data_IF_419612982420
#
_entry.id   IF_419612982420
#
_cell.length_a   1.000
_cell.length_b   1.000
_cell.length_c   1.000
_cell.angle_alpha   90.00
_cell.angle_beta   90.00
_cell.angle_gamma   90.00
#
_symmetry.space_group_name_H-M   'P 1'
#
loop_
_entity.id
_entity.type
_entity.pdbx_description
1 polymer ?
#
# COMPACT_ATOMS: atom_id res chain seq x y z
N UNK A 1 -1.11 -0.20 -14.36
CA UNK A 1 -2.53 -0.29 -13.22
C UNK A 1 -2.91 1.08 -12.97
N UNK A 2 -2.52 2.10 -13.01
CA UNK A 2 -2.76 3.45 -12.50
C UNK A 2 -3.85 3.61 -13.98
N UNK A 3 -3.57 3.05 -15.05
CA UNK A 3 -4.14 3.85 -16.00
C UNK A 3 -5.83 2.84 -16.00
N UNK A 4 -5.82 1.66 -15.51
CA UNK A 4 -7.23 0.84 -14.64
C UNK A 4 -7.93 1.25 -13.40
N UNK A 5 -6.91 1.84 -13.05
CA UNK A 5 -7.25 1.42 -11.22
C UNK A 5 -8.10 3.34 -10.99
N UNK A 6 -7.56 4.39 -11.27
CA UNK A 6 -7.84 5.50 -11.18
C UNK A 6 -9.18 6.00 -11.99
N UNK A 7 -9.72 5.25 -13.32
CA UNK A 7 -10.67 5.84 -13.73
C UNK A 7 -11.86 4.84 -13.06
N UNK A 8 -11.25 3.72 -12.61
CA UNK A 8 -12.61 2.72 -12.10
C UNK A 8 -13.09 3.85 -10.69
N UNK A 9 -11.85 3.61 -9.96
CA UNK A 9 -12.11 4.73 -8.82
C UNK A 9 -12.77 6.03 -8.67
N UNK A 10 -13.01 6.84 -10.08
CA UNK A 10 -13.39 7.59 -10.29
C UNK A 10 -14.88 7.75 -10.18
N UNK A 11 -14.79 6.42 -10.86
CA UNK A 11 -16.89 5.99 -11.16
C UNK A 11 -17.21 6.13 -9.91
N UNK A 12 -16.53 5.46 -8.90
CA UNK A 12 -17.12 5.13 -7.36
C UNK A 12 -17.23 6.55 -6.69
N UNK A 13 -16.23 7.07 -6.78
CA UNK A 13 -15.85 8.69 -5.88
C UNK A 13 -15.70 9.54 -6.90
N UNK A 14 -16.55 10.01 -7.69
CA UNK A 14 -16.58 10.43 -8.75
C UNK A 14 -15.72 12.46 -7.86
N UNK A 15 -15.90 12.75 -6.69
CA UNK A 15 -15.73 13.86 -6.17
C UNK A 15 -14.28 14.02 -5.34
N UNK A 16 -13.86 12.43 -5.66
CA UNK A 16 -12.20 12.19 -5.13
C UNK A 16 -11.31 12.14 -5.78
N UNK A 17 -10.23 12.59 -5.67
CA UNK A 17 -9.10 12.43 -6.12
C UNK A 17 -8.29 11.39 -4.87
N UNK A 18 -6.90 10.30 -5.57
CA UNK A 18 -5.95 10.01 -5.22
C UNK A 18 -5.00 10.79 -4.47
N UNK A 19 -4.47 11.17 -3.30
CA UNK A 19 -3.68 11.36 -3.06
C UNK A 19 -2.19 10.94 -2.07
N UNK A 20 -1.11 11.25 -2.39
CA UNK A 20 0.04 10.46 -1.89
C UNK A 20 0.16 10.38 -0.14
N UNK A 21 0.06 9.24 0.40
CA UNK A 21 0.29 9.47 1.88
C UNK A 21 1.59 9.68 1.86
N UNK A 22 2.27 10.72 2.84
CA UNK A 22 3.47 10.64 3.32
C UNK A 22 3.92 10.03 4.30
N UNK A 23 5.03 9.92 4.15
CA UNK A 23 5.86 8.86 5.06
C UNK A 23 5.53 8.77 6.47
N UNK A 24 4.96 9.74 7.21
CA UNK A 24 4.55 10.33 8.59
C UNK A 24 3.16 9.74 8.78
N UNK A 25 2.50 9.18 8.07
CA UNK A 25 1.33 8.70 7.64
C UNK A 25 0.76 7.61 8.96
N UNK A 26 0.13 8.21 10.05
CA UNK A 26 -0.19 6.73 11.28
C UNK A 26 -0.41 5.11 10.23
N UNK A 27 -0.55 5.66 9.51
CA UNK A 27 -0.92 4.00 8.44
C UNK A 27 0.43 2.93 8.46
N UNK A 28 1.64 3.87 8.14
CA UNK A 28 2.89 3.27 8.13
C UNK A 28 3.52 2.88 9.90
N UNK A 29 2.85 3.58 10.54
CA UNK A 29 3.60 3.36 12.14
C UNK A 29 2.20 3.08 12.99
N UNK A 30 2.51 1.60 12.76
CA UNK A 30 1.20 0.72 13.57
C UNK A 30 1.61 -0.07 14.36
N UNK A 31 1.03 -1.02 14.74
CA UNK A 31 2.51 -2.33 15.30
C UNK A 31 3.56 -2.78 15.36
N UNK A 32 3.44 -2.29 13.73
CA UNK A 32 4.70 -2.68 12.90
C UNK A 32 4.83 -0.72 12.28
N UNK A 33 6.68 -0.19 12.75
CA UNK A 33 6.94 1.03 11.99
C UNK A 33 8.05 1.34 11.04
N UNK A 34 7.24 1.51 10.13
CA UNK A 34 8.27 1.71 8.69
C UNK A 34 8.88 3.09 8.86
N UNK A 35 10.13 3.55 9.49
CA UNK A 35 10.23 5.24 9.32
C UNK A 35 10.23 5.80 8.05
N UNK A 36 10.44 4.97 6.54
CA UNK A 36 10.77 5.26 5.19
C UNK A 36 9.11 5.08 4.27
N UNK A 37 8.12 4.76 5.20
CA UNK A 37 7.16 4.55 4.25
C UNK A 37 7.65 3.19 4.04
N UNK A 38 6.21 2.94 3.02
CA UNK A 38 5.82 1.91 2.43
C UNK A 38 6.93 0.80 1.91
N UNK A 39 7.32 -0.32 1.77
CA UNK A 39 8.25 -1.23 1.84
C UNK A 39 8.25 -1.33 0.39
N UNK A 40 9.31 -1.70 0.41
CA UNK A 40 9.23 -1.78 -1.67
C UNK A 40 9.57 -3.69 -2.03
N UNK A 41 8.17 -3.60 -2.65
CA UNK A 41 7.80 -5.29 -2.72
C UNK A 41 7.46 -5.24 -4.38
N UNK A 42 8.30 -6.01 -4.68
CA UNK A 42 7.91 -6.81 -6.20
C UNK A 42 8.32 -5.37 -7.00
N UNK A 43 9.17 -4.46 -7.54
CA UNK A 43 9.13 -3.74 -8.03
C UNK A 43 8.94 -3.82 -9.23
N UNK A 44 8.06 -2.53 -10.34
CA UNK A 44 7.86 -2.72 -11.61
C UNK A 44 9.26 -1.35 -12.52
N UNK A 45 8.71 -0.42 -12.08
CA UNK A 45 9.58 0.31 -13.04
C UNK A 45 10.30 1.14 -12.16
N UNK A 46 11.39 0.62 -11.13
CA UNK A 46 12.32 0.72 -10.76
C UNK A 46 12.45 2.24 -10.07
N UNK A 47 10.92 2.45 -9.60
CA UNK A 47 10.79 4.04 -8.92
C UNK A 47 10.79 3.60 -7.48
N UNK A 48 10.33 4.99 -6.96
CA UNK A 48 10.53 4.91 -5.38
C UNK A 48 8.68 4.06 -4.83
N UNK A 49 9.16 3.17 -4.06
CA UNK A 49 7.52 2.87 -3.34
C UNK A 49 6.84 4.03 -3.24
N UNK A 50 5.52 4.63 -2.92
CA UNK A 50 4.30 5.20 -3.07
C UNK A 50 3.38 4.59 -2.68
N UNK A 51 2.33 5.09 -1.85
CA UNK A 51 1.04 4.87 -1.20
C UNK A 51 0.17 5.94 -1.11
N UNK A 52 -1.10 5.53 -2.03
CA UNK A 52 -2.09 6.64 -2.34
C UNK A 52 -3.33 6.15 -1.78
N UNK A 53 -4.10 7.34 -1.09
CA UNK A 53 -5.54 6.97 -0.71
C UNK A 53 -6.48 7.62 -1.02
N UNK A 54 -7.73 7.21 -1.36
CA UNK A 54 -8.72 8.32 -1.24
C UNK A 54 -9.32 8.89 -0.08
N UNK A 55 -9.71 9.72 0.54
CA UNK A 55 -10.10 10.05 1.68
C UNK A 55 -11.55 10.31 1.54
N UNK A 56 -12.82 9.46 2.28
CA UNK A 56 -13.71 10.33 2.21
C UNK A 56 -14.05 10.42 3.77
N UNK A 57 -14.84 11.73 3.90
CA UNK A 57 -15.67 12.21 5.39
C UNK A 57 -13.87 11.98 6.63
N UNK A 58 -13.17 12.09 5.80
CA UNK A 58 -11.82 11.94 6.94
C UNK A 58 -11.98 11.15 6.98
N UNK A 59 -12.17 9.66 6.52
CA UNK A 59 -11.44 8.31 6.42
C UNK A 59 -11.10 8.09 5.20
N UNK A 60 -10.09 6.74 5.42
CA UNK A 60 -9.70 6.15 4.31
C UNK A 60 -10.33 5.27 3.71
N UNK A 61 -10.92 4.97 2.61
CA UNK A 61 -11.54 4.30 1.89
C UNK A 61 -11.06 3.52 0.79
N UNK A 62 -9.61 4.02 0.59
CA UNK A 62 -8.78 3.16 -0.55
C UNK A 62 -7.54 3.11 -0.44
N UNK A 63 -6.54 2.21 -0.54
CA UNK A 63 -5.05 2.68 -0.12
C UNK A 63 -4.16 2.14 -1.21
N UNK A 64 -4.10 2.80 -2.27
CA UNK A 64 -3.31 1.88 -3.55
C UNK A 64 -1.84 1.88 -3.58
N UNK A 65 -0.99 0.98 -3.83
CA UNK A 65 0.06 0.80 -3.73
C UNK A 65 1.09 1.05 -5.23
N UNK A 66 1.81 2.04 -5.45
CA UNK A 66 2.69 2.01 -6.58
C UNK A 66 4.39 1.44 -6.03
N UNK A 67 4.86 0.62 -7.13
CA UNK A 67 6.25 0.17 -6.66
C UNK A 67 6.52 -0.24 -5.88
N UNK A 68 5.00 -1.07 -5.08
CA UNK A 68 5.10 -1.64 -3.94
C UNK A 68 4.09 -3.25 -4.36
N UNK A 69 3.99 -4.43 -4.21
CA UNK A 69 3.11 -4.89 -4.87
C UNK A 69 2.90 -6.23 -3.47
N UNK A 70 2.19 -5.54 -1.99
CA UNK A 70 2.29 -6.77 -1.17
C UNK A 70 1.61 -7.99 -1.33
N UNK A 71 0.55 -7.86 -2.40
CA UNK A 71 -0.09 -9.17 -2.55
C UNK A 71 1.02 -10.19 -2.72
N UNK A 72 2.01 -9.58 -3.94
CA UNK A 72 3.06 -10.67 -4.13
C UNK A 72 3.85 -11.29 -2.85
N UNK A 73 3.73 -10.43 -1.65
CA UNK A 73 4.50 -10.58 -0.94
C UNK A 73 3.86 -11.39 0.22
N UNK A 74 3.01 -11.36 0.01
CA UNK A 74 1.85 -12.18 0.83
C UNK A 74 1.49 -13.36 0.42
N UNK A 75 2.59 -14.13 -0.64
CA UNK A 75 2.11 -15.85 -1.15
C UNK A 75 3.15 -16.34 -0.59
N UNK A 76 3.13 -17.74 -0.48
CA UNK A 76 4.16 -18.57 -0.40
C UNK A 76 5.68 -18.01 -0.58
N UNK A 77 6.42 -18.26 0.17
CA UNK A 77 8.24 -17.77 -0.22
C UNK A 77 8.23 -18.62 -1.30
N UNK A 78 8.91 -17.96 -2.47
CA UNK A 78 9.42 -18.59 -3.80
C UNK A 78 8.81 -18.38 -5.04
N UNK A 79 7.49 -18.32 -4.71
CA UNK A 79 5.79 -18.38 -5.86
C UNK A 79 6.36 -17.26 -6.76
N UNK A 80 7.33 -16.07 -6.36
CA UNK A 80 7.71 -15.32 -7.92
C UNK A 80 8.83 -14.87 -7.65
N UNK A 81 9.30 -15.11 -8.88
CA UNK A 81 11.00 -15.03 -8.91
C UNK A 81 11.52 -13.37 -8.26
N UNK A 82 12.61 -13.38 -7.66
CA UNK A 82 13.16 -12.67 -6.65
C UNK A 82 12.63 -12.37 -5.40
N UNK A 83 11.28 -13.20 -5.26
CA UNK A 83 10.92 -12.59 -3.73
C UNK A 83 12.27 -13.53 -2.68
N UNK A 84 12.41 -12.49 -1.94
CA UNK A 84 13.22 -13.31 -0.62
C UNK A 84 12.18 -13.15 0.50
N UNK A 85 12.34 -13.95 1.78
CA UNK A 85 11.80 -13.69 2.69
C UNK A 85 12.29 -12.64 3.64
N UNK A 86 12.63 -12.11 3.49
CA UNK A 86 12.85 -10.19 4.11
C UNK A 86 11.82 -9.45 3.44
N UNK A 87 11.62 -9.74 2.22
CA UNK A 87 10.90 -8.98 1.71
C UNK A 87 8.90 -9.25 1.92
N UNK A 88 9.35 -10.97 2.14
CA UNK A 88 7.72 -11.53 2.54
C UNK A 88 7.46 -11.29 3.58
N UNK A 89 8.20 -10.66 4.82
CA UNK A 89 8.18 -10.16 5.97
C UNK A 89 7.55 -9.30 5.88
N UNK A 90 8.33 -8.39 5.86
CA UNK A 90 7.80 -6.23 5.21
C UNK A 90 6.53 -6.45 4.95
N UNK A 91 5.64 -7.09 3.95
CA UNK A 91 4.43 -7.37 3.46
C UNK A 91 3.85 -7.92 4.07
N UNK A 92 3.72 -8.50 4.86
CA UNK A 92 3.09 -8.96 6.11
C UNK A 92 2.79 -8.26 7.06
N UNK A 93 3.90 -7.80 7.16
CA UNK A 93 4.13 -6.77 8.10
C UNK A 93 3.21 -5.47 8.04
N UNK A 94 3.25 -5.45 6.81
CA UNK A 94 2.52 -3.81 6.39
C UNK A 94 1.10 -4.25 6.20
N UNK A 95 0.65 -5.71 5.87
CA UNK A 95 -1.04 -6.12 5.62
C UNK A 95 -1.01 -5.99 6.92
N UNK A 96 -0.88 -6.23 7.87
CA UNK A 96 -1.03 -6.10 9.47
C UNK A 96 -1.23 -4.76 10.12
N UNK A 97 -0.55 -3.86 9.59
CA UNK A 97 -1.04 -2.25 9.55
C UNK A 97 -1.95 -1.38 8.88
N UNK A 98 -2.35 -2.33 7.80
CA UNK A 98 -3.57 -1.54 7.44
C UNK A 98 -4.64 -2.25 7.78
N UNK A 99 -4.48 -3.26 8.21
CA UNK A 99 -5.90 -4.23 9.16
C UNK A 99 -5.98 -2.94 9.95
N UNK A 100 -5.00 -2.98 11.03
CA UNK A 100 -5.04 -2.15 12.44
C UNK A 100 -5.75 -0.81 12.36
N UNK A 101 -5.02 -0.27 10.95
CA UNK A 101 -5.55 1.18 10.77
C UNK A 101 -6.88 1.63 10.24
N UNK A 102 -7.39 0.08 9.33
CA UNK A 102 -8.89 -0.03 9.27
C UNK A 102 -9.63 -0.02 10.23
N UNK A 103 -9.39 -0.53 11.30
CA UNK A 103 -9.89 -0.90 12.31
C UNK A 103 -10.31 0.01 12.93
N UNK A 104 -9.24 0.84 13.34
CA UNK A 104 -8.62 1.87 14.61
C UNK A 104 -9.07 3.33 14.02
N UNK A 105 -8.79 3.62 13.01
CA UNK A 105 -9.73 4.89 12.45
C UNK A 105 -11.05 5.39 13.25
#
# INVERSE_FOLDING_TARGET
LDPFVRPQMKKVFPDLDFVELPINHPIYHQKFDFPAGLPKIHEHDGKRAQGFGLIYKGRLVCFYTYECDLGNGWEDYGTYAGDTQEARTKALKMGANLIQYVLTQ
#
